data_IF_248711842450
#
_entry.id   IF_248711842450
#
_cell.length_a   1.000
_cell.length_b   1.000
_cell.length_c   1.000
_cell.angle_alpha   90.00
_cell.angle_beta   90.00
_cell.angle_gamma   90.00
#
_symmetry.space_group_name_H-M   'P 1'
#
loop_
_entity.id
_entity.type
_entity.pdbx_description
1 polymer ?
#
# COMPACT_ATOMS: atom_id res chain seq x y z
N UNK A 1 91.08 -34.30 2.06
CA UNK A 1 89.88 -35.28 1.42
C UNK A 1 88.99 -35.94 2.48
N UNK A 2 88.18 -35.48 3.08
CA UNK A 2 86.92 -34.58 2.14
C UNK A 2 85.83 -33.87 2.92
N UNK A 3 85.29 -32.63 3.26
CA UNK A 3 84.61 -32.00 3.95
C UNK A 3 83.33 -32.90 3.97
N UNK A 4 82.29 -32.88 4.77
CA UNK A 4 80.71 -32.98 4.08
C UNK A 4 79.97 -31.76 4.69
N UNK A 5 79.05 -30.98 4.62
CA UNK A 5 77.90 -30.17 4.50
C UNK A 5 77.31 -30.21 5.33
N UNK A 6 76.53 -28.94 6.03
CA UNK A 6 75.34 -28.70 7.03
C UNK A 6 74.08 -29.54 6.86
N UNK A 7 73.26 -30.43 7.43
CA UNK A 7 72.29 -30.21 7.48
C UNK A 7 71.55 -29.76 8.34
N UNK A 8 70.29 -28.51 7.37
CA UNK A 8 69.65 -27.87 8.20
C UNK A 8 68.48 -28.50 8.84
N UNK A 9 68.53 -28.26 10.48
CA UNK A 9 67.06 -28.94 11.11
C UNK A 9 66.23 -27.85 11.72
N UNK A 10 64.81 -28.15 11.67
CA UNK A 10 63.95 -27.44 11.38
C UNK A 10 63.07 -26.67 12.91
N UNK A 11 62.77 -25.91 13.12
CA UNK A 11 61.80 -25.49 14.32
C UNK A 11 62.22 -25.32 15.59
N UNK A 12 61.90 -24.29 15.57
CA UNK A 12 61.18 -23.29 17.18
C UNK A 12 60.54 -22.47 16.74
N UNK A 13 58.94 -23.53 17.40
CA UNK A 13 57.58 -22.76 16.84
C UNK A 13 57.74 -21.68 17.73
N UNK A 14 57.33 -20.44 17.16
CA UNK A 14 56.57 -19.11 17.84
C UNK A 14 55.73 -19.08 19.02
N UNK A 15 55.50 -19.84 20.18
CA UNK A 15 53.99 -20.34 20.27
C UNK A 15 53.81 -18.91 21.00
N UNK A 16 52.50 -18.35 20.48
CA UNK A 16 51.55 -17.42 20.90
C UNK A 16 51.76 -17.57 22.49
N UNK A 17 51.76 -16.50 23.23
CA UNK A 17 51.21 -16.44 24.38
C UNK A 17 49.73 -16.41 24.68
N UNK A 18 49.21 -16.95 25.45
CA UNK A 18 47.68 -17.01 25.72
C UNK A 18 47.29 -15.66 26.09
N UNK A 19 48.60 -14.63 26.43
CA UNK A 19 47.81 -13.20 26.24
C UNK A 19 47.91 -12.37 25.53
N UNK A 20 48.94 -12.55 24.40
CA UNK A 20 49.01 -12.11 23.00
C UNK A 20 47.70 -12.50 22.34
N UNK A 21 47.41 -14.12 22.71
CA UNK A 21 45.82 -14.55 21.77
C UNK A 21 44.72 -13.52 22.25
N UNK A 22 44.44 -13.79 23.62
CA UNK A 22 43.21 -12.82 24.61
C UNK A 22 43.47 -11.48 24.15
N UNK A 23 44.37 -11.09 24.58
CA UNK A 23 44.58 -9.47 23.52
C UNK A 23 44.00 -8.97 22.42
N UNK A 24 44.64 -10.47 21.28
CA UNK A 24 44.25 -10.09 20.21
C UNK A 24 42.58 -10.38 19.94
N UNK A 25 42.27 -11.74 20.64
CA UNK A 25 40.63 -11.52 20.78
C UNK A 25 39.73 -10.72 21.14
N UNK A 26 40.62 -9.98 22.34
CA UNK A 26 39.80 -8.85 22.19
C UNK A 26 39.41 -7.85 21.47
N UNK A 27 40.51 -7.05 20.87
CA UNK A 27 41.00 -5.98 20.01
C UNK A 27 39.63 -6.59 18.97
N UNK A 28 40.25 -7.51 18.06
CA UNK A 28 39.25 -8.56 16.98
C UNK A 28 37.83 -8.62 17.38
N UNK A 29 37.44 -8.81 18.78
CA UNK A 29 36.00 -8.99 19.17
C UNK A 29 35.52 -8.04 19.19
N UNK A 30 36.24 -6.82 19.27
CA UNK A 30 35.82 -4.97 19.82
C UNK A 30 35.28 -4.70 18.65
N UNK A 31 36.25 -5.23 17.53
CA UNK A 31 36.19 -4.08 16.38
C UNK A 31 35.00 -4.92 15.36
N UNK A 32 34.64 -6.23 15.67
CA UNK A 32 33.88 -7.20 14.98
C UNK A 32 32.13 -6.66 15.37
N UNK A 33 32.35 -6.89 16.70
CA UNK A 33 31.27 -6.18 17.54
C UNK A 33 31.08 -4.35 17.26
N UNK A 34 31.46 -3.55 17.30
CA UNK A 34 31.44 -2.40 16.80
C UNK A 34 30.98 -2.56 15.61
N UNK A 35 31.40 -3.49 14.45
CA UNK A 35 31.17 -3.45 13.17
C UNK A 35 29.92 -4.10 12.82
N UNK A 36 28.86 -4.93 13.81
CA UNK A 36 27.80 -5.79 13.81
C UNK A 36 27.00 -4.49 15.05
N UNK A 37 27.43 -3.79 15.68
CA UNK A 37 26.43 -2.54 16.06
C UNK A 37 26.03 -1.55 15.30
N UNK A 38 27.20 -1.15 14.40
CA UNK A 38 26.52 0.01 13.19
C UNK A 38 26.77 -0.61 12.24
N UNK A 39 26.22 -2.12 11.45
CA UNK A 39 25.09 -2.58 10.87
C UNK A 39 24.17 -1.68 10.64
N UNK A 40 23.26 -1.69 11.60
CA UNK A 40 22.08 -1.04 11.77
C UNK A 40 22.02 0.72 10.71
N UNK A 41 23.43 1.07 11.18
CA UNK A 41 23.39 2.53 10.39
C UNK A 41 24.12 2.03 8.71
N UNK A 42 24.33 1.15 8.42
CA UNK A 42 24.65 0.90 6.87
C UNK A 42 23.32 0.95 6.34
N UNK A 43 22.63 0.19 6.55
CA UNK A 43 20.93 0.47 6.31
C UNK A 43 20.36 2.23 6.26
N UNK A 44 20.72 2.71 7.89
CA UNK A 44 20.43 4.05 7.79
C UNK A 44 20.69 5.14 6.31
N UNK A 45 21.68 4.23 5.67
CA UNK A 45 22.44 4.85 4.24
C UNK A 45 21.30 4.91 2.95
N UNK A 46 20.16 4.16 3.31
CA UNK A 46 19.61 4.27 2.11
C UNK A 46 18.69 5.68 2.56
N UNK A 47 18.05 6.36 3.72
CA UNK A 47 17.68 7.24 3.85
C UNK A 47 18.84 8.43 3.38
N UNK A 48 18.33 8.75 2.02
CA UNK A 48 18.81 9.96 1.51
C UNK A 48 18.83 11.21 2.50
N UNK A 49 19.56 12.22 2.85
CA UNK A 49 19.86 13.11 3.88
C UNK A 49 17.83 14.32 3.73
N UNK A 50 17.57 14.15 2.20
CA UNK A 50 16.82 14.91 1.97
C UNK A 50 15.46 14.65 2.51
N UNK A 51 14.98 12.83 2.75
CA UNK A 51 14.02 12.02 2.76
C UNK A 51 14.23 12.29 4.60
N UNK A 52 15.35 12.57 5.48
CA UNK A 52 15.44 12.58 6.45
C UNK A 52 15.19 13.81 7.33
N UNK A 53 15.20 15.00 6.01
CA UNK A 53 14.41 16.49 6.76
C UNK A 53 13.14 16.73 6.35
N UNK A 54 12.62 15.71 5.32
CA UNK A 54 11.21 16.02 4.85
C UNK A 54 10.12 16.59 5.95
N UNK A 55 9.69 17.61 5.81
CA UNK A 55 8.67 18.15 6.70
C UNK A 55 7.39 17.46 6.62
N UNK A 56 6.42 17.21 7.37
CA UNK A 56 4.96 16.81 7.64
C UNK A 56 4.45 17.80 6.39
N UNK A 57 3.62 16.71 5.63
CA UNK A 57 3.07 17.23 4.38
C UNK A 57 2.16 18.59 4.39
N UNK A 58 1.43 18.47 5.59
CA UNK A 58 0.81 19.32 5.85
C UNK A 58 1.10 20.90 5.82
N UNK A 59 2.98 20.76 6.44
CA UNK A 59 3.58 22.05 6.72
C UNK A 59 4.49 22.39 5.52
N UNK A 60 4.66 21.18 4.76
CA UNK A 60 5.61 21.62 3.41
C UNK A 60 5.24 22.98 2.49
N UNK A 61 6.07 23.82 2.48
CA UNK A 61 6.25 24.84 1.53
C UNK A 61 6.12 24.10 -0.56
N UNK A 62 5.21 24.97 -0.94
CA UNK A 62 5.39 25.02 -2.51
C UNK A 62 7.07 24.18 -2.90
N UNK A 63 8.00 24.96 -2.72
CA UNK A 63 9.11 24.54 -2.80
C UNK A 63 9.51 23.18 -2.00
N UNK A 64 9.03 22.81 -1.05
CA UNK A 64 10.02 21.87 -0.53
C UNK A 64 8.72 20.53 -1.49
N UNK A 65 7.92 20.54 -1.66
CA UNK A 65 6.92 19.98 -2.50
C UNK A 65 7.45 19.97 -3.89
N UNK A 66 8.03 20.65 -4.40
CA UNK A 66 8.79 20.64 -5.81
C UNK A 66 10.14 19.93 -5.02
N UNK A 67 10.82 19.91 -4.36
CA UNK A 67 11.80 19.21 -3.93
C UNK A 67 11.51 17.51 -3.61
N UNK A 68 10.36 17.27 -3.13
CA UNK A 68 9.73 16.15 -2.42
C UNK A 68 9.50 15.34 -4.00
N UNK A 69 8.80 15.88 -4.79
CA UNK A 69 8.21 15.50 -6.38
C UNK A 69 9.55 15.10 -6.99
N UNK A 70 10.74 15.80 -7.23
CA UNK A 70 11.87 15.91 -7.94
C UNK A 70 12.88 14.70 -7.51
N UNK A 71 12.76 14.15 -5.80
CA UNK A 71 13.39 13.02 -5.28
C UNK A 71 12.66 11.90 -5.83
N UNK A 72 11.32 12.13 -5.70
CA UNK A 72 10.35 10.81 -5.89
C UNK A 72 10.45 10.31 -7.40
N UNK A 73 10.96 10.88 -8.36
CA UNK A 73 10.89 11.14 -9.59
C UNK A 73 12.07 10.74 -10.00
N UNK A 74 12.98 10.69 -9.42
CA UNK A 74 14.54 10.37 -9.53
C UNK A 74 14.62 9.02 -8.75
N UNK A 75 14.48 8.64 -7.93
CA UNK A 75 13.87 7.59 -6.87
C UNK A 75 13.41 6.68 -8.06
N UNK A 76 12.07 6.80 -8.73
CA UNK A 76 11.26 5.78 -9.81
C UNK A 76 12.42 5.55 -10.85
N UNK A 77 13.10 7.03 -11.59
CA UNK A 77 13.78 6.50 -12.66
C UNK A 77 14.81 5.88 -12.14
N UNK A 78 15.59 5.95 -11.57
CA UNK A 78 16.66 4.93 -10.81
C UNK A 78 16.18 3.76 -10.73
N UNK A 79 15.19 3.33 -10.08
CA UNK A 79 14.53 1.97 -9.52
C UNK A 79 14.77 1.16 -10.88
N UNK A 80 13.32 1.73 -11.65
CA UNK A 80 12.30 1.07 -12.84
C UNK A 80 12.96 1.77 -14.22
N UNK A 81 13.92 2.64 -14.77
CA UNK A 81 13.84 2.92 -15.65
C UNK A 81 13.60 3.96 -16.79
N UNK A 82 12.32 4.46 -15.90
CA UNK A 82 11.47 4.85 -16.41
C UNK A 82 11.24 6.69 -16.17
N UNK A 83 10.70 7.05 -17.21
CA UNK A 83 10.38 8.62 -16.80
C UNK A 83 9.22 9.13 -15.84
N UNK A 84 9.32 9.08 -14.73
CA UNK A 84 7.85 9.30 -14.12
C UNK A 84 7.63 10.44 -14.17
N UNK A 85 5.92 10.70 -14.28
CA UNK A 85 5.32 12.45 -13.83
C UNK A 85 4.61 12.17 -12.67
N UNK A 86 5.05 12.82 -11.71
CA UNK A 86 4.67 12.89 -10.13
C UNK A 86 3.74 14.38 -9.91
N UNK A 87 2.91 13.98 -9.56
CA UNK A 87 1.98 14.99 -9.12
C UNK A 87 1.13 15.57 -7.96
N UNK A 88 1.17 16.34 -7.17
CA UNK A 88 0.48 16.38 -6.25
C UNK A 88 -1.01 17.28 -6.62
N UNK A 89 -1.88 16.23 -6.36
CA UNK A 89 -3.40 16.50 -6.60
C UNK A 89 -3.76 16.95 -5.51
N UNK A 90 -4.08 18.12 -5.15
CA UNK A 90 -4.99 18.78 -4.07
C UNK A 90 -6.60 18.00 -3.98
N UNK A 91 -7.18 18.15 -2.72
CA UNK A 91 -8.32 17.61 -2.72
C UNK A 91 -9.16 18.72 -3.58
N UNK A 92 -10.63 18.25 -3.69
CA UNK A 92 -11.79 19.19 -4.53
C UNK A 92 -12.29 19.70 -2.91
N UNK A 93 -12.74 21.29 -3.37
CA UNK A 93 -13.62 21.95 -2.10
C UNK A 93 -15.40 21.32 -2.81
N UNK A 94 -16.15 21.18 -1.79
CA UNK A 94 -17.73 20.70 -1.84
C UNK A 94 -17.63 19.59 -2.52
N UNK A 95 -17.25 18.24 -2.61
CA UNK A 95 -17.01 17.08 -3.27
C UNK A 95 -17.07 16.51 -1.83
N UNK A 96 -18.03 15.57 -2.43
CA UNK A 96 -17.33 13.88 -1.21
C UNK A 96 -17.98 12.67 -2.16
N UNK A 97 -16.65 12.10 -2.41
CA UNK A 97 -16.55 10.67 -3.12
C UNK A 97 -17.32 10.02 -2.01
N UNK A 98 -18.08 8.86 -2.94
CA UNK A 98 -18.77 7.68 -2.59
C UNK A 98 -18.89 6.85 -3.79
N UNK A 99 -18.91 5.61 -3.25
CA UNK A 99 -19.06 4.16 -3.97
C UNK A 99 -20.47 3.56 -3.66
N UNK A 100 -21.14 3.30 -5.16
CA UNK A 100 -21.66 2.13 -4.72
C UNK A 100 -21.86 0.86 -5.68
N UNK A 101 -21.88 -0.34 -4.85
CA UNK A 101 -21.48 -1.19 -5.22
C UNK A 101 -22.75 -2.17 -5.78
N UNK A 102 -23.57 -2.50 -6.63
CA UNK A 102 -24.26 -3.20 -7.18
C UNK A 102 -24.21 -4.91 -7.66
N UNK A 103 -24.57 -5.57 -6.32
CA UNK A 103 -24.40 -6.99 -5.89
C UNK A 103 -25.06 -7.84 -6.98
N UNK A 104 -26.06 -7.55 -7.31
CA UNK A 104 -27.16 -8.11 -8.72
C UNK A 104 -26.29 -8.20 -9.86
N UNK A 105 -25.64 -7.55 -10.16
CA UNK A 105 -24.76 -7.36 -11.32
C UNK A 105 -23.59 -7.90 -10.94
N UNK A 106 -22.99 -8.42 -10.05
CA UNK A 106 -21.80 -8.67 -9.94
C UNK A 106 -20.98 -9.91 -10.45
N UNK A 107 -20.29 -10.65 -11.93
CA UNK A 107 -20.46 -11.69 -11.70
C UNK A 107 -18.52 -12.58 -11.07
N UNK A 108 -18.29 -11.36 -10.47
CA UNK A 108 -17.34 -11.89 -9.38
C UNK A 108 -15.68 -12.85 -10.33
N UNK A 109 -15.91 -11.82 -11.88
CA UNK A 109 -14.50 -11.82 -13.07
C UNK A 109 -13.68 -11.13 -12.20
N UNK A 110 -12.92 -10.93 -11.27
CA UNK A 110 -12.19 -10.09 -10.61
C UNK A 110 -11.16 -9.08 -11.43
N UNK A 111 -11.74 -8.69 -12.61
CA UNK A 111 -11.44 -7.60 -13.63
C UNK A 111 -10.81 -6.47 -12.72
N UNK A 112 -11.83 -5.71 -12.03
CA UNK A 112 -11.65 -4.52 -10.87
C UNK A 112 -10.04 -4.68 -10.48
N UNK A 113 -9.92 -6.23 -9.78
CA UNK A 113 -8.60 -5.92 -8.51
C UNK A 113 -7.05 -5.99 -9.57
N UNK A 114 -7.68 -6.59 -11.11
CA UNK A 114 -6.31 -6.56 -11.74
C UNK A 114 -6.28 -5.08 -12.37
N UNK A 115 -6.82 -4.59 -12.36
CA UNK A 115 -7.32 -2.99 -12.52
C UNK A 115 -6.82 -2.02 -11.70
N UNK A 116 -7.09 -2.60 -10.57
CA UNK A 116 -6.48 -1.39 -9.47
C UNK A 116 -4.84 -1.69 -9.34
N UNK A 117 -4.75 -3.56 -9.00
CA UNK A 117 -3.12 -3.43 -8.97
C UNK A 117 -2.50 -2.93 -9.73
N UNK A 118 -2.69 -3.09 -11.37
CA UNK A 118 -1.78 -2.60 -12.71
C UNK A 118 -2.23 -0.52 -12.37
N UNK A 119 -3.58 -0.30 -12.19
CA UNK A 119 -3.69 1.79 -12.16
C UNK A 119 -2.69 1.50 -10.69
N UNK A 120 -2.86 1.24 -9.88
CA UNK A 120 -2.17 1.94 -8.61
C UNK A 120 -0.55 1.92 -7.85
N UNK A 121 -0.16 0.83 -9.16
CA UNK A 121 1.40 0.06 -8.80
C UNK A 121 1.76 -0.69 -8.03
N UNK A 122 0.56 -1.97 -7.27
CA UNK A 122 0.51 -2.52 -6.32
C UNK A 122 1.66 -3.46 -6.56
N UNK A 123 2.16 -4.08 -5.82
CA UNK A 123 3.28 -5.34 -5.46
C UNK A 123 2.75 -6.53 -6.29
N UNK A 124 3.77 -6.52 -7.52
CA UNK A 124 3.21 -8.26 -7.65
C UNK A 124 4.02 -9.42 -7.13
N UNK A 125 5.38 -9.36 -5.94
CA UNK A 125 5.65 -10.27 -5.49
C UNK A 125 6.27 -9.82 -4.34
N UNK A 126 5.19 -9.94 -3.43
CA UNK A 126 4.16 -10.39 -2.93
C UNK A 126 3.07 -10.33 -3.51
N UNK A 127 1.93 -10.54 -3.87
CA UNK A 127 0.82 -9.76 -4.43
C UNK A 127 0.37 -8.96 -3.36
N UNK A 128 -0.21 -7.97 -3.56
CA UNK A 128 -0.69 -6.95 -2.32
C UNK A 128 -2.14 -6.67 -3.79
N UNK A 129 -3.34 -6.71 -3.12
CA UNK A 129 -4.60 -6.48 -3.58
C UNK A 129 -5.63 -6.08 -2.93
N UNK A 130 -5.78 -4.56 -3.07
CA UNK A 130 -6.84 -3.88 -2.24
C UNK A 130 -8.11 -4.08 -2.59
N UNK A 131 -8.27 -4.86 -3.45
CA UNK A 131 -9.73 -4.98 -3.51
C UNK A 131 -9.70 -6.47 -3.41
N UNK A 132 -10.70 -7.12 -2.40
CA UNK A 132 -10.87 -8.57 -2.40
C UNK A 132 -12.78 -8.69 -3.32
N UNK A 133 -12.55 -10.29 -3.85
CA UNK A 133 -14.08 -10.58 -4.25
C UNK A 133 -13.97 -11.48 -3.38
N UNK A 134 -15.90 -11.66 -2.64
CA UNK A 134 -15.89 -12.69 -1.76
C UNK A 134 -16.93 -13.65 -2.34
N UNK A 135 -17.02 -14.50 -2.82
CA UNK A 135 -17.63 -16.00 -2.83
C UNK A 135 -18.65 -15.86 -1.81
N UNK A 136 -20.55 -15.49 -2.32
CA UNK A 136 -20.96 -15.53 -0.90
C UNK A 136 -22.16 -16.43 -1.67
N UNK A 137 -22.78 -17.47 -0.49
CA UNK A 137 -23.79 -17.90 -0.78
C UNK A 137 -25.32 -17.12 -0.75
N UNK A 138 -26.17 -17.68 -1.33
CA UNK A 138 -27.18 -16.28 -1.42
C UNK A 138 -28.24 -16.81 0.26
N UNK A 139 -28.77 -15.84 0.67
CA UNK A 139 -29.00 -15.68 1.88
C UNK A 139 -28.58 -15.60 3.09
N UNK A 140 -26.80 -15.38 2.87
CA UNK A 140 -26.18 -14.56 4.18
C UNK A 140 -25.34 -13.54 3.20
N UNK A 141 -25.10 -12.86 4.58
CA UNK A 141 -24.47 -11.99 4.43
C UNK A 141 -23.51 -11.29 5.28
N UNK A 142 -22.67 -12.62 5.67
CA UNK A 142 -21.75 -12.76 6.72
C UNK A 142 -20.42 -12.95 5.76
N UNK A 143 -19.82 -12.02 5.94
CA UNK A 143 -18.65 -11.64 5.31
C UNK A 143 -17.64 -13.00 5.75
N UNK A 144 -17.46 -13.08 6.66
CA UNK A 144 -16.41 -14.32 7.28
C UNK A 144 -17.10 -15.79 6.60
N UNK A 145 -17.32 -15.76 5.93
CA UNK A 145 -18.24 -16.75 5.43
C UNK A 145 -17.86 -16.90 3.66
N UNK A 146 -17.19 -15.68 3.55
CA UNK A 146 -16.98 -15.45 2.10
C UNK A 146 -15.91 -16.37 1.66
N UNK A 147 -15.98 -16.66 0.53
CA UNK A 147 -14.51 -17.76 0.05
C UNK A 147 -14.07 -16.43 -1.11
N UNK A 148 -12.94 -15.86 -0.97
CA UNK A 148 -11.75 -15.38 -1.36
C UNK A 148 -10.97 -16.24 -2.96
N UNK A 149 -10.62 -17.05 -2.35
CA UNK A 149 -9.80 -17.92 -3.11
C UNK A 149 -10.92 -19.07 -4.39
N UNK A 150 -12.07 -19.14 -4.67
CA UNK A 150 -12.48 -19.98 -5.52
C UNK A 150 -11.87 -19.52 -6.59
N UNK A 151 -12.29 -21.11 -7.56
CA UNK A 151 -11.52 -21.24 -8.63
C UNK A 151 -13.05 -22.18 -9.24
N UNK A 152 -13.85 -21.48 -9.43
CA UNK A 152 -14.78 -21.83 -10.07
C UNK A 152 -15.13 -21.82 -11.54
N UNK A 153 -15.33 -23.23 -12.55
CA UNK A 153 -14.67 -23.11 -14.04
C UNK A 153 -15.82 -21.94 -14.62
N UNK A 154 -16.96 -21.52 -14.08
CA UNK A 154 -17.71 -21.03 -14.37
C UNK A 154 -17.92 -19.73 -13.46
N UNK A 155 -18.09 -18.18 -13.16
CA UNK A 155 -18.71 -17.80 -12.84
C UNK A 155 -19.46 -16.44 -13.09
N UNK A 156 -21.32 -15.79 -12.75
CA UNK A 156 -21.24 -16.67 -11.23
C UNK A 156 -21.91 -18.30 -11.07
N UNK A 157 -21.39 -18.40 -9.67
CA UNK A 157 -21.64 -20.23 -9.70
C UNK A 157 -22.97 -20.13 -9.16
N UNK A 158 -24.07 -21.13 -9.52
CA UNK A 158 -25.35 -21.41 -8.98
C UNK A 158 -25.51 -21.43 -7.66
N UNK A 159 -26.29 -20.57 -6.95
CA UNK A 159 -26.88 -20.40 -5.51
C UNK A 159 -25.67 -19.35 -5.11
N UNK A 160 -24.83 -18.68 -5.65
CA UNK A 160 -23.79 -17.51 -5.15
C UNK A 160 -23.98 -16.56 -5.77
N UNK A 161 -23.46 -15.41 -4.50
CA UNK A 161 -23.53 -13.95 -5.32
C UNK A 161 -21.92 -13.29 -5.16
N UNK A 162 -21.04 -11.73 -5.41
CA UNK A 162 -20.51 -11.88 -5.22
C UNK A 162 -20.22 -10.62 -4.83
N UNK A 163 -19.34 -10.53 -3.71
CA UNK A 163 -19.51 -9.47 -2.91
C UNK A 163 -17.92 -8.72 -2.95
N UNK A 164 -17.58 -7.95 -4.05
CA UNK A 164 -16.23 -6.89 -3.79
C UNK A 164 -16.12 -6.52 -2.47
N UNK A 165 -14.97 -6.52 -1.58
CA UNK A 165 -15.19 -5.68 -0.62
C UNK A 165 -13.55 -5.09 -0.32
N UNK A 166 -13.26 -3.56 -0.20
CA UNK A 166 -12.27 -2.86 -0.24
C UNK A 166 -12.40 -1.35 1.00
N UNK A 167 -11.55 -0.44 0.79
CA UNK A 167 -11.39 0.44 1.48
C UNK A 167 -12.98 1.16 1.48
N UNK A 168 -13.39 1.34 2.64
CA UNK A 168 -15.11 1.85 2.52
C UNK A 168 -14.70 3.56 2.37
N UNK A 169 -13.50 4.01 2.93
CA UNK A 169 -13.16 5.41 2.79
C UNK A 169 -14.42 6.45 4.19
N UNK A 170 -14.34 5.45 5.15
CA UNK A 170 -15.29 5.90 6.42
C UNK A 170 -15.38 7.27 6.32
N UNK A 171 -16.46 7.70 7.07
CA UNK A 171 -16.73 9.41 7.67
C UNK A 171 -15.72 9.43 8.76
N UNK A 172 -16.32 8.33 9.48
CA UNK A 172 -15.07 8.24 11.18
C UNK A 172 -14.44 6.86 11.04
N UNK A 173 -13.25 7.75 10.16
CA UNK A 173 -12.11 6.81 9.88
C UNK A 173 -11.76 5.69 11.54
N UNK A 174 -11.93 4.77 12.08
CA UNK A 174 -10.81 4.49 13.39
C UNK A 174 -9.28 4.16 12.72
N UNK A 175 -9.06 3.51 11.73
CA UNK A 175 -7.93 3.73 11.12
C UNK A 175 -6.85 5.09 10.79
N UNK A 176 -7.37 6.58 11.09
CA UNK A 176 -6.45 7.63 11.12
C UNK A 176 -7.11 8.21 13.08
N UNK A 177 -7.52 7.62 13.61
CA UNK A 177 -7.35 7.94 15.00
C UNK A 177 -6.38 6.98 15.91
N UNK A 178 -5.86 5.91 15.31
CA UNK A 178 -5.40 5.32 15.78
C UNK A 178 -3.36 5.59 15.28
N UNK A 179 -3.36 6.25 14.36
CA UNK A 179 -2.05 6.54 13.93
C UNK A 179 -0.68 7.75 14.71
N UNK A 180 -0.05 6.95 15.32
CA UNK A 180 0.72 7.67 16.32
C UNK A 180 1.80 8.71 15.61
N UNK A 181 1.87 8.61 14.66
CA UNK A 181 2.66 9.73 13.83
C UNK A 181 1.59 10.64 12.82
N UNK A 182 0.56 10.51 12.86
CA UNK A 182 -0.55 11.32 11.79
C UNK A 182 -0.08 11.22 10.58
N UNK A 183 0.48 9.79 9.60
CA UNK A 183 0.39 9.71 8.51
C UNK A 183 -0.43 9.46 7.56
N UNK A 184 -1.32 9.51 8.17
CA UNK A 184 -2.84 9.11 7.30
C UNK A 184 -4.34 10.44 8.13
N UNK A 185 -4.48 11.12 7.60
CA UNK A 185 -5.80 11.86 7.58
C UNK A 185 -6.69 11.47 6.53
N UNK A 186 -7.71 12.11 6.77
CA UNK A 186 -8.86 12.38 6.15
C UNK A 186 -8.84 13.73 5.39
N UNK A 187 -9.05 13.82 3.41
CA UNK A 187 -9.19 15.05 2.82
C UNK A 187 -10.20 15.33 2.72
N UNK A 188 -10.49 16.66 2.40
CA UNK A 188 -11.89 17.51 2.13
C UNK A 188 -13.00 16.98 1.31
N UNK A 189 -12.34 16.19 0.29
CA UNK A 189 -13.21 15.53 -0.60
C UNK A 189 -13.32 13.76 -0.40
N UNK A 190 -13.34 13.48 0.83
CA UNK A 190 -13.49 12.73 1.51
C UNK A 190 -12.91 11.51 1.99
N UNK A 191 -11.90 11.50 0.95
CA UNK A 191 -10.53 10.36 0.86
C UNK A 191 -10.09 10.40 2.06
N UNK A 192 -9.57 9.21 2.33
CA UNK A 192 -8.81 8.98 3.41
C UNK A 192 -7.24 8.77 2.62
N UNK A 193 -6.39 9.31 3.05
CA UNK A 193 -4.76 9.15 2.43
C UNK A 193 -4.00 8.66 3.17
N UNK A 194 -2.81 8.06 2.86
CA UNK A 194 -1.98 7.76 3.52
C UNK A 194 -0.79 8.45 2.92
N UNK A 195 0.17 9.41 3.88
CA UNK A 195 1.42 9.34 3.31
C UNK A 195 2.86 8.40 3.62
N UNK A 196 2.93 7.73 2.55
CA UNK A 196 4.36 6.97 2.40
C UNK A 196 5.54 7.18 2.98
N UNK A 197 6.13 8.26 3.08
CA UNK A 197 6.58 8.73 3.33
C UNK A 197 6.85 8.89 4.59
N UNK A 198 5.93 9.65 5.56
CA UNK A 198 5.96 9.66 7.00
C UNK A 198 5.26 8.25 7.94
N UNK A 199 4.43 7.21 7.14
CA UNK A 199 4.33 5.99 7.91
C UNK A 199 5.40 5.52 8.22
N UNK A 200 5.57 5.46 9.17
CA UNK A 200 6.28 4.41 10.06
C UNK A 200 6.12 2.53 10.25
N UNK A 201 4.66 2.35 9.36
CA UNK A 201 4.78 0.84 9.70
C UNK A 201 4.49 0.58 11.16
N UNK A 202 3.69 0.65 12.22
CA UNK A 202 3.72 0.30 13.11
C UNK A 202 2.18 -0.63 13.67
N UNK A 203 1.35 -0.72 11.99
CA UNK A 203 0.45 -1.49 11.94
C UNK A 203 -1.00 -1.43 12.57
N UNK A 204 -0.66 0.01 13.76
CA UNK A 204 -2.49 -0.28 13.88
C UNK A 204 -3.28 0.69 13.30
N UNK A 205 -3.15 0.78 12.26
CA UNK A 205 -4.41 1.02 11.61
C UNK A 205 -4.84 -0.05 10.92
N UNK A 206 -4.13 -1.27 10.70
CA UNK A 206 -4.15 -2.28 10.03
C UNK A 206 -5.23 -3.12 11.32
N UNK A 207 -4.72 -3.32 12.04
CA UNK A 207 -5.47 -4.03 13.22
C UNK A 207 -6.97 -3.21 13.63
N UNK A 208 -7.13 -1.44 13.70
CA UNK A 208 -7.91 -0.97 13.81
C UNK A 208 -9.06 -1.03 12.52
N UNK A 209 -9.05 -1.38 12.18
CA UNK A 209 -9.55 -1.74 10.17
C UNK A 209 -10.95 -2.77 10.04
N UNK A 210 -12.08 -2.41 10.40
CA UNK A 210 -12.70 -3.66 10.58
C UNK A 210 -13.29 -4.41 9.19
N UNK A 211 -12.89 -3.23 7.77
CA UNK A 211 -12.79 -4.09 6.76
C UNK A 211 -11.44 -4.60 6.30
N UNK A 212 -10.72 -5.28 7.20
CA UNK A 212 -9.01 -5.40 6.69
C UNK A 212 -8.95 -4.97 5.43
N UNK A 213 -8.85 -3.48 4.85
CA UNK A 213 -8.64 -3.01 3.73
C UNK A 213 -7.36 -2.74 3.61
N UNK A 214 -6.15 -2.36 4.98
CA UNK A 214 -5.49 -1.72 4.58
C UNK A 214 -3.94 -3.05 4.43
N UNK A 215 -3.60 -2.92 3.70
CA UNK A 215 -2.42 -3.71 3.47
C UNK A 215 -0.85 -3.40 3.82
N UNK A 216 0.17 -4.40 4.45
CA UNK A 216 1.41 -4.08 4.84
C UNK A 216 2.51 -4.62 3.81
N UNK A 217 3.57 -3.82 3.37
CA UNK A 217 4.07 -4.26 3.12
C UNK A 217 5.54 -5.35 3.63
N UNK A 218 5.46 -5.97 3.91
CA UNK A 218 6.38 -6.77 4.30
C UNK A 218 7.80 -7.01 4.11
N UNK A 219 7.63 -6.89 2.71
CA UNK A 219 9.13 -6.96 1.58
C UNK A 219 9.20 -6.19 0.82
N UNK A 220 9.75 -6.00 0.26
CA UNK A 220 10.31 -4.87 -1.00
C UNK A 220 8.97 -5.12 -2.13
N UNK A 221 8.42 -4.24 -2.18
CA UNK A 221 7.63 -4.22 -3.40
C UNK A 221 7.76 -4.79 -4.63
N UNK A 222 7.93 -5.72 -5.49
CA UNK A 222 8.45 -5.97 -6.83
C UNK A 222 7.36 -5.55 -8.14
N UNK A 223 7.43 -4.21 -8.88
CA UNK A 223 6.86 -4.13 -10.09
C UNK A 223 7.51 -4.43 -11.12
N UNK A 224 7.44 -5.05 -12.60
CA UNK A 224 7.90 -5.06 -13.60
C UNK A 224 8.17 -3.69 -13.96
N UNK A 225 9.14 -3.42 -14.66
CA UNK A 225 8.93 -1.78 -15.40
C UNK A 225 8.22 -1.89 -16.60
N UNK A 226 7.65 -3.04 -17.15
CA UNK A 226 6.84 -2.50 -18.39
C UNK A 226 5.73 -2.54 -18.28
N UNK A 227 5.21 -2.96 -16.26
CA UNK A 227 3.80 -2.59 -15.76
C UNK A 227 3.70 -1.49 -15.19
N UNK A 228 4.08 -1.00 -15.11
CA UNK A 228 5.03 0.28 -13.95
C UNK A 228 3.68 1.59 -15.02
N UNK A 229 2.88 2.00 -14.12
CA UNK A 229 2.03 3.62 -14.01
C UNK A 229 2.63 4.43 -13.78
N UNK A 230 3.55 4.93 -15.08
CA UNK A 230 4.07 6.39 -14.68
C UNK A 230 3.12 7.64 -14.45
N UNK A 231 2.27 7.58 -14.80
CA UNK A 231 1.58 8.87 -14.05
C UNK A 231 1.02 8.53 -12.79
N UNK A 232 1.85 9.41 -11.51
CA UNK A 232 1.97 9.16 -10.35
C UNK A 232 0.93 10.27 -9.49
N UNK A 233 0.56 9.84 -8.72
CA UNK A 233 0.35 10.95 -7.58
C UNK A 233 1.32 11.01 -6.03
N UNK A 234 1.59 12.21 -5.55
CA UNK A 234 2.28 11.87 -4.19
C UNK A 234 1.36 11.28 -3.36
N UNK A 235 0.30 11.06 -3.09
CA UNK A 235 -0.32 10.29 -2.19
C UNK A 235 -1.03 9.33 -2.29
N UNK A 236 -0.77 8.85 -4.20
CA UNK A 236 -1.92 8.21 -4.57
C UNK A 236 -0.90 6.79 -5.05
N UNK A 237 -0.67 6.99 -6.66
CA UNK A 237 0.13 5.40 -6.36
C UNK A 237 1.67 5.56 -6.90
N UNK A 238 2.35 6.27 -6.77
CA UNK A 238 3.33 5.97 -6.44
C UNK A 238 4.50 4.76 -5.73
N UNK A 239 4.96 3.92 -6.72
CA UNK A 239 5.74 2.58 -5.69
C UNK A 239 6.01 2.70 -4.46
N UNK A 240 6.34 1.80 -3.82
CA UNK A 240 6.19 2.11 -2.13
C UNK A 240 7.20 1.15 -1.59
N UNK A 241 7.61 1.86 -0.27
CA UNK A 241 9.03 1.02 0.39
C UNK A 241 8.51 0.13 0.93
N UNK A 242 9.44 -0.94 1.29
CA UNK A 242 8.99 -1.71 2.95
C UNK A 242 8.28 -1.42 3.91
N UNK A 243 8.12 -1.78 4.88
CA UNK A 243 7.54 -1.18 5.84
C UNK A 243 6.48 0.19 6.03
N UNK A 244 5.84 0.30 4.73
CA UNK A 244 5.05 1.30 4.76
C UNK A 244 3.30 0.28 4.65
N UNK A 245 2.14 1.00 5.10
CA UNK A 245 0.77 0.71 5.03
C UNK A 245 0.64 1.36 3.27
N UNK A 246 -0.31 0.47 2.68
CA UNK A 246 -0.73 0.76 1.38
C UNK A 246 -2.47 1.09 1.77
N UNK A 247 -3.77 1.24 0.81
CA UNK A 247 -4.85 0.99 0.68
C UNK A 247 -5.58 1.55 -0.83
N UNK A 248 -6.29 1.03 -0.79
CA UNK A 248 -7.59 1.71 -1.76
C UNK A 248 -7.54 3.16 -1.58
N UNK A 249 -7.41 4.38 -2.08
CA UNK A 249 -7.43 5.62 -2.04
C UNK A 249 -8.61 6.35 -3.15
N UNK A 250 -9.65 5.25 -3.99
CA UNK A 250 -10.54 5.87 -4.79
C UNK A 250 -9.52 6.55 -6.06
N UNK A 251 -8.31 5.51 -6.75
CA UNK A 251 -7.18 6.26 -7.50
C UNK A 251 -7.42 8.08 -7.58
N UNK A 252 -6.68 8.91 -6.55
CA UNK A 252 -6.60 9.76 -6.31
C UNK A 252 -5.79 10.83 -7.68
N UNK A 253 -5.29 9.59 -8.20
CA UNK A 253 -4.22 10.27 -10.10
C UNK A 253 -5.51 10.36 -10.67
N UNK A 254 -6.73 9.48 -10.83
CA UNK A 254 -7.89 9.76 -11.68
C UNK A 254 -8.76 10.54 -11.04
N UNK A 255 -9.15 10.67 -10.01
CA UNK A 255 -10.44 11.38 -9.37
C UNK A 255 -10.26 12.68 -9.36
N UNK A 256 -8.79 12.89 -8.93
CA UNK A 256 -8.95 14.83 -9.02
C UNK A 256 -8.78 14.97 -10.19
N UNK A 257 -8.68 14.39 -11.39
CA UNK A 257 -8.01 14.70 -12.90
C UNK A 257 -9.19 14.29 -13.42
N UNK A 258 -10.46 14.25 -13.08
CA UNK A 258 -11.91 14.69 -13.06
C UNK A 258 -11.81 13.06 -14.45
N UNK A 259 -11.48 11.91 -14.03
CA UNK A 259 -11.67 10.28 -14.75
C UNK A 259 -11.92 9.73 -13.64
N UNK A 260 -12.47 8.75 -13.61
CA UNK A 260 -13.18 7.54 -12.96
C UNK A 260 -12.35 6.53 -12.60
N UNK A 261 -12.39 5.95 -11.35
CA UNK A 261 -11.18 4.96 -10.54
C UNK A 261 -11.17 3.77 -12.18
N UNK A 262 -9.93 3.32 -12.04
CA UNK A 262 -9.71 2.18 -12.89
C UNK A 262 -10.76 0.75 -12.55
N UNK A 263 -10.87 0.34 -11.34
CA UNK A 263 -12.07 -0.67 -10.97
C UNK A 263 -12.72 -0.26 -11.41
N UNK A 264 -13.59 0.75 -11.44
CA UNK A 264 -14.79 1.35 -11.93
C UNK A 264 -14.89 1.11 -13.83
N UNK A 265 -13.96 1.40 -14.59
CA UNK A 265 -13.79 1.20 -16.13
C UNK A 265 -13.87 0.46 -16.51
N UNK A 266 -13.13 -1.02 -15.88
CA UNK A 266 -12.88 -2.32 -16.28
C UNK A 266 -14.20 -2.77 -15.92
N UNK A 267 -15.23 -2.30 -15.11
CA UNK A 267 -16.53 -2.78 -14.87
C UNK A 267 -16.96 -3.60 -16.26
N UNK A 268 -16.93 -4.51 -16.67
CA UNK A 268 -17.99 -5.17 -17.59
C UNK A 268 -19.58 -5.14 -17.51
N UNK A 269 -19.66 -5.19 -16.61
CA UNK A 269 -21.26 -5.23 -16.11
C UNK A 269 -21.71 -4.25 -15.60
N UNK A 270 -21.08 -3.21 -15.40
CA UNK A 270 -21.50 -1.44 -14.32
C UNK A 270 -21.92 -1.91 -13.24
N UNK A 271 -20.93 -2.80 -12.67
CA UNK A 271 -21.36 -2.95 -10.94
C UNK A 271 -21.15 -1.76 -10.31
N UNK A 272 -20.03 -1.37 -10.35
CA UNK A 272 -19.33 -0.37 -9.65
C UNK A 272 -19.86 0.79 -9.86
N UNK A 273 -19.94 1.87 -9.17
CA UNK A 273 -20.70 3.16 -9.71
C UNK A 273 -19.93 4.18 -8.66
N UNK A 274 -19.82 5.22 -9.00
CA UNK A 274 -18.55 6.24 -8.52
C UNK A 274 -18.86 7.75 -8.94
N UNK A 275 -18.69 8.62 -7.89
CA UNK A 275 -19.56 9.90 -7.98
C UNK A 275 -19.53 10.95 -6.47
N UNK A 276 -20.23 11.98 -6.88
CA UNK A 276 -20.57 13.17 -5.71
C UNK A 276 -21.60 13.24 -5.32
N UNK A 277 -21.50 12.23 -4.03
CA UNK A 277 -22.96 12.99 -2.96
C UNK A 277 -23.12 13.56 -2.93
N UNK A 278 -22.57 14.94 -3.08
CA UNK A 278 -23.12 16.32 -2.45
C UNK A 278 -23.52 16.93 -3.46
N UNK A 279 -23.78 16.05 -5.08
CA UNK A 279 -24.58 16.68 -5.88
C UNK A 279 -25.76 16.07 -6.59
N UNK A 280 -27.13 16.43 -6.32
CA UNK A 280 -28.12 15.83 -6.85
C UNK A 280 -28.59 15.20 -7.97
N UNK A 281 -27.64 15.61 -8.70
CA UNK A 281 -27.58 14.64 -10.46
C UNK A 281 -26.78 14.26 -10.77
N UNK A 282 -26.02 13.45 -9.54
CA UNK A 282 -24.97 12.81 -9.85
C UNK A 282 -25.70 11.21 -9.44
N UNK A 283 -25.23 10.54 -10.47
CA UNK A 283 -25.80 8.90 -10.52
C UNK A 283 -26.01 8.14 -8.92
N UNK A 284 -24.57 8.54 -8.31
CA UNK A 284 -24.65 7.83 -6.57
C UNK A 284 -25.99 8.44 -5.70
N UNK A 285 -25.85 9.62 -6.06
CA UNK A 285 -26.97 10.61 -5.50
C UNK A 285 -28.49 9.78 -5.95
N UNK A 286 -28.65 9.97 -7.32
CA UNK A 286 -29.88 9.00 -7.70
C UNK A 286 -29.74 7.83 -6.87
N UNK A 287 -29.21 6.86 -6.96
CA UNK A 287 -29.13 5.35 -6.28
C UNK A 287 -29.26 5.50 -4.92
N UNK A 288 -28.66 6.29 -4.60
CA UNK A 288 -29.15 6.37 -2.72
C UNK A 288 -30.47 6.69 -2.61
N UNK A 289 -31.40 7.66 -3.60
CA UNK A 289 -32.55 8.12 -3.08
C UNK A 289 -33.26 7.00 -3.48
N UNK A 290 -33.47 6.32 -4.89
CA UNK A 290 -33.97 5.35 -5.10
C UNK A 290 -33.98 3.95 -4.74
N UNK A 291 -33.09 3.72 -4.69
CA UNK A 291 -32.76 1.80 -4.51
C UNK A 291 -33.41 1.99 -2.78
N UNK A 292 -33.79 1.11 -2.16
CA UNK A 292 -34.83 0.96 -1.00
C UNK A 292 -33.78 -0.20 0.41
N UNK A 293 -32.69 -0.95 -0.25
CA UNK A 293 -31.56 -1.79 0.30
C UNK A 293 -30.48 -1.52 0.08
N UNK A 294 -29.68 -0.53 1.32
CA UNK A 294 -28.23 -0.42 0.88
C UNK A 294 -27.87 -1.27 2.50
N UNK A 295 -26.50 -1.69 2.02
CA UNK A 295 -26.11 -2.22 3.03
C UNK A 295 -24.58 -1.74 3.43
N UNK A 296 -24.55 -0.84 4.37
CA UNK A 296 -23.28 -0.33 4.89
C UNK A 296 -22.49 -1.33 5.63
N UNK A 297 -21.51 -2.11 4.69
CA UNK A 297 -21.01 -3.05 5.50
C UNK A 297 -20.29 -2.82 7.51
N UNK A 298 -20.56 -3.86 8.10
CA UNK A 298 -20.29 -3.88 9.74
C UNK A 298 -20.68 -2.23 10.28
N UNK A 299 -22.41 -1.95 10.13
CA UNK A 299 -22.97 -0.72 10.68
C UNK A 299 -23.00 -0.54 11.87
N UNK A 300 -22.82 -1.57 12.96
CA UNK A 300 -22.56 -1.77 14.34
C UNK A 300 -21.44 -1.40 14.78
N UNK A 301 -20.42 -1.04 13.75
CA UNK A 301 -18.94 -0.91 14.09
C UNK A 301 -19.10 1.22 14.05
N UNK A 302 -20.09 1.73 13.83
CA UNK A 302 -20.45 3.53 13.56
C UNK A 302 -18.96 3.86 12.90
N UNK A 303 -18.82 3.03 11.82
CA UNK A 303 -17.58 4.05 11.12
C UNK A 303 -18.03 4.68 10.02
N UNK A 304 -19.58 4.83 9.88
CA UNK A 304 -20.31 5.51 8.73
C UNK A 304 -19.62 5.69 7.42
N UNK A 305 -19.50 4.17 6.92
CA UNK A 305 -18.77 3.85 5.21
C UNK A 305 -19.29 5.01 3.98
N UNK A 306 -18.30 5.06 3.20
CA UNK A 306 -18.40 5.70 2.06
C UNK A 306 -19.10 4.93 0.73
N UNK A 307 -19.25 3.67 1.30
CA UNK A 307 -19.12 2.88 0.03
C UNK A 307 -20.28 1.28 0.42
N UNK A 308 -21.12 1.75 -0.15
CA UNK A 308 -22.63 1.17 -0.33
C UNK A 308 -22.78 0.03 -1.09
N UNK A 309 -23.61 -0.86 -0.48
CA UNK A 309 -23.75 -2.08 -1.98
C UNK A 309 -25.36 -1.78 -1.83
N UNK A 310 -26.02 -2.27 -2.79
CA UNK A 310 -27.04 -2.72 -2.99
C UNK A 310 -27.30 -3.86 -4.33
N UNK A 311 -28.89 -4.49 -3.95
CA UNK A 311 -29.38 -5.25 -4.94
C UNK A 311 -30.56 -4.54 -5.59
N UNK A 312 -30.46 -4.93 -6.83
CA UNK A 312 -31.34 -4.30 -8.29
C UNK A 312 -32.79 -5.56 -7.51
N UNK A 313 -33.86 -4.87 -7.93
CA UNK A 313 -34.96 -5.48 -7.74
C UNK A 313 -35.04 -6.85 -8.75
#
# INVERSE_FOLDING_TARGET
>A
MSAPTPTPDRTSDAAMSRRSFLRGCAAFGGLTALAASLAPLRELGELTSEQFLQKYYKEMTPEDMKKALARIEREVQHQYGIRPHVRDLKPMDGVEFVYCLNLTRCIGCRKCVHACVAENNQSRNPEIQYIRVLKMPHGSMDVEKGDHNYTDASVPAKGFFYMPVQCQQCKNPPCVKVCPVNATWQEKDGITVIDYDWCIGCRYCEAACPYFARRFNFTKPEIPPERLNPNMAYLGNRPRKQGVMEKCHFCIQRTRAGKYPACLEVCPVGARKFGNILDPNSEVSYILREKRVFIQLKEEMGTSPRFFYYFDK
#
